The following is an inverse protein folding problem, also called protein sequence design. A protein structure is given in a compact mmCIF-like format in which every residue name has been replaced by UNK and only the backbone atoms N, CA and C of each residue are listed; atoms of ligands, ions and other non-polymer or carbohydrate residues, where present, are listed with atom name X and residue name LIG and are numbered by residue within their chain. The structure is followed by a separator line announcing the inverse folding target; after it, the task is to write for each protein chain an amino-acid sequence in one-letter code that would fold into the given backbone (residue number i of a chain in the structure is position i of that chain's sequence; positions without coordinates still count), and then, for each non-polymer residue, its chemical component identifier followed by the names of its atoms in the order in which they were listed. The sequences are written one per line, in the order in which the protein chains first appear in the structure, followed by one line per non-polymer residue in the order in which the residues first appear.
data_IF_259283397275
#
_entry.id   IF_259283397275
#
_cell.length_a   1.000
_cell.length_b   1.000
_cell.length_c   1.000
_cell.angle_alpha   90.00
_cell.angle_beta   90.00
_cell.angle_gamma   90.00
#
_symmetry.space_group_name_H-M   'P 1'
#
loop_
_entity.id
_entity.type
_entity.pdbx_description
1 polymer ?
#
# COMPACT_ATOMS: atom_id res chain seq x y z
N UNK A 1 -25.11 -4.29 -28.99
CA UNK A 1 -25.46 -4.11 -28.32
C UNK A 1 -24.11 -4.96 -26.70
N UNK A 2 -23.01 -4.60 -26.74
CA UNK A 2 -21.88 -4.22 -25.67
C UNK A 2 -22.52 -3.61 -24.32
N UNK A 3 -22.97 -4.28 -23.33
CA UNK A 3 -23.41 -4.46 -22.15
C UNK A 3 -22.13 -3.06 -21.54
N UNK A 4 -22.48 -1.89 -21.28
CA UNK A 4 -21.75 -0.89 -20.48
C UNK A 4 -21.23 -1.41 -19.32
N UNK A 5 -19.92 -0.91 -19.33
CA UNK A 5 -19.25 -1.60 -18.05
C UNK A 5 -19.80 -0.69 -16.90
N UNK A 6 -20.38 -1.55 -15.93
CA UNK A 6 -21.12 -1.05 -14.94
C UNK A 6 -19.84 -0.17 -13.76
N UNK A 7 -20.14 0.98 -13.75
CA UNK A 7 -19.56 1.89 -12.53
C UNK A 7 -19.68 1.09 -11.03
N UNK A 8 -18.77 0.72 -10.72
CA UNK A 8 -19.03 -0.03 -9.75
C UNK A 8 -18.64 1.26 -8.73
N UNK A 9 -19.92 1.43 -8.07
CA UNK A 9 -20.28 2.23 -7.22
C UNK A 9 -19.47 1.67 -5.93
N UNK A 10 -18.60 2.60 -5.43
CA UNK A 10 -17.45 2.37 -4.19
C UNK A 10 -18.66 3.02 -3.28
N UNK A 11 -19.03 1.91 -2.13
CA UNK A 11 -19.76 1.90 -0.62
C UNK A 11 -18.87 2.99 0.00
N UNK A 12 -19.76 3.67 1.03
CA UNK A 12 -18.84 4.46 1.95
C UNK A 12 -17.86 3.86 2.73
N UNK A 13 -18.35 2.74 2.93
CA UNK A 13 -17.75 1.65 4.20
C UNK A 13 -16.44 1.09 3.15
N UNK A 14 -16.40 0.87 1.74
CA UNK A 14 -15.05 0.68 0.98
C UNK A 14 -14.20 2.07 0.75
N UNK A 15 -14.46 2.82 0.51
CA UNK A 15 -14.14 4.35 0.27
C UNK A 15 -13.11 4.43 1.73
N UNK A 16 -13.93 4.13 3.02
CA UNK A 16 -13.05 4.39 4.07
C UNK A 16 -12.01 3.25 4.52
N UNK A 17 -12.31 2.07 4.25
CA UNK A 17 -11.33 1.01 4.14
C UNK A 17 -10.31 1.24 2.99
N UNK A 18 -10.24 1.17 2.11
CA UNK A 18 -9.20 2.33 1.23
C UNK A 18 -8.62 3.55 1.53
N UNK A 19 -8.74 4.51 2.11
CA UNK A 19 -8.22 5.61 2.64
C UNK A 19 -7.51 5.26 3.79
N UNK A 20 -8.21 4.09 4.62
CA UNK A 20 -7.09 3.40 5.76
C UNK A 20 -6.32 2.84 5.35
N UNK A 21 -6.32 1.61 4.39
CA UNK A 21 -5.43 1.05 3.95
C UNK A 21 -4.21 2.20 2.97
N UNK A 22 -4.71 2.92 2.92
CA UNK A 22 -3.34 4.18 2.26
C UNK A 22 -2.78 4.78 3.53
N UNK A 23 -3.31 5.00 4.48
CA UNK A 23 -2.88 5.32 5.52
C UNK A 23 -1.74 4.97 6.43
N UNK A 24 -1.94 3.09 6.36
CA UNK A 24 -1.09 2.37 7.08
C UNK A 24 0.13 2.48 5.84
N UNK A 25 -0.16 2.14 4.32
CA UNK A 25 0.62 1.99 3.52
C UNK A 25 1.58 3.44 2.96
N UNK A 26 1.03 4.62 3.24
CA UNK A 26 2.14 5.68 3.57
C UNK A 26 2.82 5.95 5.13
N UNK A 27 2.09 4.84 5.70
CA UNK A 27 3.24 4.94 7.43
C UNK A 27 2.22 6.02 8.02
N UNK A 28 1.95 6.90 7.66
CA UNK A 28 0.72 7.65 8.49
C UNK A 28 0.23 6.87 9.92
N UNK A 29 -0.63 5.81 9.92
CA UNK A 29 -0.92 5.21 10.36
C UNK A 29 -0.05 4.32 11.10
N UNK A 30 0.86 4.15 11.77
CA UNK A 30 1.85 3.33 12.25
C UNK A 30 1.68 1.75 13.27
N UNK A 31 2.33 0.85 12.84
CA UNK A 31 2.20 -0.26 13.34
C UNK A 31 1.78 -0.08 15.25
N UNK A 32 1.20 -0.75 15.59
CA UNK A 32 0.70 -0.78 16.95
C UNK A 32 0.26 0.46 17.51
N UNK A 33 -0.30 0.73 16.81
CA UNK A 33 -1.25 2.13 16.85
C UNK A 33 -2.71 1.98 17.00
N UNK A 34 -3.31 2.07 18.46
CA UNK A 34 -4.65 2.00 18.62
C UNK A 34 -5.62 2.45 18.17
N UNK A 35 -6.69 2.47 17.89
CA UNK A 35 -8.11 3.66 17.81
C UNK A 35 -8.88 2.75 17.76
N UNK A 36 -10.12 3.62 17.78
CA UNK A 36 -11.95 3.11 17.94
C UNK A 36 -12.47 3.49 17.00
N UNK A 37 -13.46 3.09 16.59
CA UNK A 37 -14.43 3.35 16.02
C UNK A 37 -14.72 4.51 16.03
N UNK A 38 -14.78 5.12 16.64
CA UNK A 38 -15.78 6.88 17.20
C UNK A 38 -14.54 7.45 16.66
N UNK A 39 -12.86 7.74 16.97
CA UNK A 39 -12.12 8.49 16.26
C UNK A 39 -12.32 8.58 15.39
N UNK A 40 -12.42 7.14 14.19
CA UNK A 40 -12.12 7.40 13.08
C UNK A 40 -13.34 7.84 11.92
N UNK A 41 -14.60 7.74 12.95
CA UNK A 41 -16.09 8.01 12.47
C UNK A 41 -15.58 9.78 12.81
N UNK A 42 -15.13 10.13 13.31
CA UNK A 42 -15.10 11.74 13.67
C UNK A 42 -14.49 12.13 12.70
N UNK A 43 -13.16 11.46 12.78
CA UNK A 43 -11.73 11.66 11.62
C UNK A 43 -12.57 11.86 10.18
N UNK A 44 -13.33 10.78 9.67
CA UNK A 44 -13.90 11.23 8.50
C UNK A 44 -15.08 11.59 8.08
N UNK A 45 -15.83 12.23 9.50
CA UNK A 45 -17.21 12.70 9.29
C UNK A 45 -18.23 12.10 9.15
N UNK A 46 -18.12 10.61 9.35
CA UNK A 46 -19.28 9.93 8.58
C UNK A 46 -19.68 9.20 10.23
N UNK A 47 -20.75 8.19 10.05
CA UNK A 47 -21.43 7.57 11.18
C UNK A 47 -20.69 6.20 11.07
N UNK A 48 -21.01 5.78 12.54
CA UNK A 48 -19.99 4.41 13.41
C UNK A 48 -20.32 3.51 12.43
N UNK A 49 -21.31 3.39 11.94
CA UNK A 49 -21.56 1.92 11.05
C UNK A 49 -20.76 1.52 9.99
N UNK A 50 -20.19 2.39 8.43
CA UNK A 50 -19.57 2.34 7.69
C UNK A 50 -18.41 1.87 8.17
N UNK A 51 -17.65 3.04 9.29
CA UNK A 51 -16.58 2.76 9.81
C UNK A 51 -15.84 1.52 10.44
N UNK A 52 -16.87 0.51 11.30
CA UNK A 52 -16.75 -0.35 11.76
C UNK A 52 -16.93 -1.40 10.74
N UNK A 53 -17.69 -1.82 9.49
CA UNK A 53 -17.37 -2.38 8.81
C UNK A 53 -16.42 -2.45 7.82
N UNK A 54 -15.79 -0.96 7.52
CA UNK A 54 -14.36 -0.77 7.20
C UNK A 54 -13.25 -1.07 8.02
N UNK A 55 -13.44 -1.27 9.37
CA UNK A 55 -12.25 -1.61 10.17
C UNK A 55 -12.17 -2.98 10.28
N UNK A 56 -13.53 -3.27 10.10
CA UNK A 56 -13.64 -5.43 10.39
C UNK A 56 -13.16 -5.97 8.75
N UNK A 57 -13.77 -5.31 7.64
CA UNK A 57 -12.88 -5.83 6.24
C UNK A 57 -10.83 -5.26 6.50
N UNK A 58 -11.08 -4.40 7.27
CA UNK A 58 -8.95 -4.52 7.33
C UNK A 58 -8.77 -5.40 7.94
N UNK A 59 -9.50 -5.93 9.38
CA UNK A 59 -9.00 -7.21 10.04
C UNK A 59 -9.05 -8.45 9.53
N UNK A 60 -9.88 -8.18 8.92
CA UNK A 60 -9.98 -10.01 7.90
C UNK A 60 -9.00 -9.85 6.78
N UNK A 61 -8.69 -8.87 6.37
CA UNK A 61 -7.45 -8.87 5.64
C UNK A 61 -5.83 -8.86 6.60
N UNK A 62 -6.22 -8.83 7.19
CA UNK A 62 -5.09 -8.89 8.73
C UNK A 62 -4.06 -7.60 9.00
N UNK A 63 -4.82 -6.95 8.12
CA UNK A 63 -4.09 -5.34 8.68
C UNK A 63 -4.07 -4.62 10.12
N UNK A 64 -5.22 -4.85 11.12
CA UNK A 64 -5.44 -4.75 11.85
C UNK A 64 -5.60 -6.03 12.84
N UNK A 65 -5.58 -5.60 14.11
CA UNK A 65 -5.98 -6.41 15.44
C UNK A 65 -7.29 -6.13 15.94
N UNK A 66 -8.46 -6.64 16.10
CA UNK A 66 -9.70 -6.22 17.04
C UNK A 66 -9.40 -6.79 18.04
N UNK A 67 -9.34 -5.86 19.06
CA UNK A 67 -9.86 -5.99 20.42
C UNK A 67 -10.79 -5.47 21.32
N UNK A 68 -11.53 -6.35 21.56
CA UNK A 68 -13.08 -6.09 22.42
C UNK A 68 -12.99 -4.68 23.29
N UNK A 69 -12.17 -4.42 24.06
CA UNK A 69 -11.66 -3.56 24.69
C UNK A 69 -11.25 -2.23 24.59
N UNK A 70 -10.55 -2.63 23.25
CA UNK A 70 -9.54 -1.20 22.94
C UNK A 70 -9.62 -0.52 21.89
N UNK A 71 -10.71 -1.52 20.90
CA UNK A 71 -11.17 -1.45 19.48
C UNK A 71 -10.13 -1.59 18.51
N UNK A 72 -9.24 -0.92 17.98
CA UNK A 72 -8.76 -1.57 16.88
C UNK A 72 -7.10 -1.51 16.90
N UNK A 73 -6.28 -2.12 16.09
CA UNK A 73 -4.92 -1.77 16.34
C UNK A 73 -4.27 -1.96 14.79
N UNK A 74 -3.26 -1.12 14.42
CA UNK A 74 -2.21 -1.77 13.24
C UNK A 74 -1.87 -2.53 13.51
N UNK A 75 -1.60 -3.88 13.09
CA UNK A 75 -1.10 -4.86 13.20
C UNK A 75 0.79 -4.33 12.91
N UNK A 76 0.92 -4.98 13.93
CA UNK A 76 2.68 -5.04 14.19
C UNK A 76 3.14 -6.67 13.41
N UNK A 77 4.27 -6.57 12.54
CA UNK A 77 4.45 -7.68 11.97
C UNK A 77 6.35 -7.69 12.40
N UNK A 78 7.13 -9.04 12.89
CA UNK A 78 8.12 -8.91 13.17
C UNK A 78 8.76 -9.21 11.91
N UNK A 79 10.32 -9.53 11.66
CA UNK A 79 11.17 -9.68 10.68
C UNK A 79 10.59 -11.27 10.58
N UNK A 80 10.47 -12.36 11.41
CA UNK A 80 10.07 -13.62 11.12
C UNK A 80 9.01 -13.32 10.40
N UNK A 81 7.69 -12.23 10.88
CA UNK A 81 6.70 -12.39 9.98
C UNK A 81 7.00 -12.21 8.38
N UNK A 82 7.85 -11.15 8.00
CA UNK A 82 8.13 -10.90 7.16
C UNK A 82 8.55 -11.89 6.24
N UNK A 83 10.00 -12.64 6.57
CA UNK A 83 10.29 -13.86 5.89
C UNK A 83 9.42 -14.77 5.83
N UNK A 84 8.31 -15.51 6.76
CA UNK A 84 7.55 -16.53 6.31
C UNK A 84 6.76 -15.66 4.93
N UNK A 85 6.35 -14.27 5.18
CA UNK A 85 5.37 -13.83 4.09
C UNK A 85 6.48 -13.95 2.52
N UNK A 86 8.00 -13.40 2.39
CA UNK A 86 8.75 -13.94 1.35
C UNK A 86 8.54 -15.56 0.80
N UNK A 87 8.84 -16.06 1.91
CA UNK A 87 9.19 -18.04 1.93
C UNK A 87 7.74 -18.16 0.86
N UNK A 88 6.55 -17.82 1.54
CA UNK A 88 5.30 -18.14 1.34
C UNK A 88 5.38 -18.39 -0.24
N UNK A 89 5.29 -16.72 -0.61
CA UNK A 89 5.22 -16.32 -1.98
C UNK A 89 6.03 -17.21 -2.79
N UNK A 90 7.39 -17.24 -2.39
CA UNK A 90 8.63 -17.91 -3.22
C UNK A 90 7.77 -19.50 -3.72
N UNK A 91 7.73 -20.22 -2.53
CA UNK A 91 6.70 -21.58 -2.73
C UNK A 91 5.56 -21.40 -3.51
N UNK A 92 4.56 -20.84 -3.88
CA UNK A 92 3.33 -20.31 -4.71
C UNK A 92 3.94 -20.13 -5.89
N UNK A 93 4.77 -19.04 -6.20
CA UNK A 93 4.95 -19.08 -7.24
C UNK A 93 5.78 -19.80 -8.12
N UNK A 94 6.45 -20.84 -7.49
CA UNK A 94 7.64 -21.93 -8.15
C UNK A 94 6.58 -23.14 -8.23
N UNK A 95 5.53 -23.21 -7.74
CA UNK A 95 4.39 -23.65 -7.74
C UNK A 95 3.39 -23.78 -8.89
N UNK A 96 3.29 -22.38 -9.75
CA UNK A 96 2.61 -21.46 -10.51
C UNK A 96 3.85 -22.18 -12.02
N UNK A 97 5.15 -22.10 -11.75
CA UNK A 97 5.74 -22.41 -12.89
C UNK A 97 5.79 -23.71 -13.43
N UNK A 98 5.85 -24.61 -12.20
CA UNK A 98 5.64 -26.44 -12.85
C UNK A 98 4.51 -26.36 -13.54
N UNK A 99 3.57 -25.88 -13.31
CA UNK A 99 2.44 -25.90 -14.21
C UNK A 99 2.37 -24.88 -15.48
N UNK A 100 2.63 -25.03 -16.40
CA UNK A 100 2.41 -23.68 -17.53
C UNK A 100 0.89 -23.66 -17.92
N UNK A 101 0.22 -24.70 -18.28
CA UNK A 101 -1.30 -24.91 -18.22
C UNK A 101 -2.11 -23.77 -17.54
N UNK A 102 -1.60 -23.82 -16.41
CA UNK A 102 -2.59 -22.24 -14.87
C UNK A 102 -1.95 -20.78 -15.19
N UNK A 103 -1.58 -20.56 -16.17
CA UNK A 103 -0.96 -19.38 -16.36
C UNK A 103 -1.05 -18.67 -17.92
N UNK A 104 -2.41 -17.60 -18.23
CA UNK A 104 -2.02 -17.33 -19.37
C UNK A 104 -2.04 -15.96 -19.61
N UNK A 105 -0.78 -15.97 -20.39
CA UNK A 105 -0.26 -14.77 -20.70
C UNK A 105 -0.54 -14.68 -21.75
N UNK A 106 -1.35 -13.26 -21.85
CA UNK A 106 -1.70 -12.10 -22.98
C UNK A 106 -1.37 -11.01 -23.39
N UNK A 107 -1.04 -10.53 -24.29
CA UNK A 107 -0.44 -9.99 -24.96
C UNK A 107 -0.52 -8.54 -24.99
N UNK A 108 -2.14 -8.64 -24.71
CA UNK A 108 -2.95 -7.02 -24.31
C UNK A 108 -2.58 -6.60 -23.40
N UNK A 109 -2.45 -7.46 -21.96
CA UNK A 109 -2.11 -6.87 -20.54
C UNK A 109 -0.93 -6.49 -20.57
N UNK A 110 -0.15 -7.19 -21.00
CA UNK A 110 1.33 -6.53 -20.81
C UNK A 110 2.46 -5.07 -21.34
N UNK A 111 1.73 -4.20 -21.78
CA UNK A 111 1.92 -2.80 -22.12
C UNK A 111 1.63 -2.46 -20.50
N UNK A 112 0.40 -2.59 -19.90
CA UNK A 112 0.30 -2.01 -18.84
C UNK A 112 0.67 -2.31 -17.74
N UNK A 113 1.16 -3.78 -17.94
CA UNK A 113 2.18 -4.02 -16.70
C UNK A 113 3.42 -3.30 -17.21
N UNK A 114 3.74 -3.70 -18.16
CA UNK A 114 5.32 -2.56 -18.47
C UNK A 114 5.70 -1.16 -17.95
N UNK A 115 4.54 -0.48 -18.45
CA UNK A 115 4.35 0.77 -18.11
C UNK A 115 4.39 0.95 -16.06
N UNK A 116 4.03 0.16 -15.56
CA UNK A 116 3.82 -0.22 -14.23
C UNK A 116 4.72 -0.61 -13.49
N UNK A 117 5.54 -1.69 -14.29
CA UNK A 117 7.18 -1.85 -13.99
C UNK A 117 8.22 -0.76 -14.22
N UNK A 118 7.86 0.00 -15.27
CA UNK A 118 9.17 1.12 -15.60
C UNK A 118 8.78 2.42 -14.42
N UNK A 119 7.74 2.31 -13.83
CA UNK A 119 6.93 3.69 -12.85
C UNK A 119 7.49 2.96 -11.25
N UNK A 120 7.47 1.77 -11.62
CA UNK A 120 8.21 0.98 -10.04
C UNK A 120 9.72 1.16 -9.92
N UNK A 121 10.40 1.16 -10.69
CA UNK A 121 12.01 1.17 -10.77
C UNK A 121 12.15 2.85 -11.03
N UNK A 122 11.50 3.49 -11.14
CA UNK A 122 11.39 5.02 -11.57
C UNK A 122 11.37 5.48 -10.18
N UNK A 123 10.04 5.09 -9.59
CA UNK A 123 9.97 5.53 -7.96
C UNK A 123 11.20 5.15 -7.20
N UNK A 124 11.43 4.16 -7.37
CA UNK A 124 12.42 3.54 -6.38
C UNK A 124 13.70 4.35 -6.07
N UNK A 125 14.14 4.52 -7.89
CA UNK A 125 15.65 5.08 -7.92
C UNK A 125 15.08 6.87 -7.73
N UNK A 126 13.89 7.45 -7.39
CA UNK A 126 13.51 8.60 -6.72
C UNK A 126 13.68 8.92 -5.26
N UNK A 127 12.95 7.83 -4.66
CA UNK A 127 13.53 7.36 -3.36
C UNK A 127 11.33 7.97 -2.80
N UNK A 128 11.27 7.80 -3.86
CA UNK A 128 9.53 8.62 -3.78
C UNK A 128 8.92 6.65 -3.63
N UNK A 129 8.79 6.65 -2.15
CA UNK A 129 7.97 5.33 -1.27
C UNK A 129 6.55 5.44 -1.90
N UNK A 130 5.55 6.60 -1.28
CA UNK A 130 4.26 6.29 -1.49
C UNK A 130 3.79 5.95 -3.13
N UNK A 131 4.83 6.36 -4.37
CA UNK A 131 4.61 6.26 -6.02
C UNK A 131 4.91 4.78 -6.10
N UNK A 132 6.12 4.43 -4.96
CA UNK A 132 6.73 3.25 -5.30
C UNK A 132 5.84 2.21 -4.65
N UNK A 133 4.90 2.16 -3.56
CA UNK A 133 4.23 1.18 -3.25
C UNK A 133 2.61 1.34 -3.77
N UNK A 134 2.51 2.13 -4.55
CA UNK A 134 1.10 2.46 -5.57
C UNK A 134 1.67 1.67 -6.48
N UNK A 135 2.82 1.36 -7.09
CA UNK A 135 3.14 1.07 -8.48
C UNK A 135 3.23 -0.42 -8.42
N UNK A 136 3.89 -0.91 -7.01
CA UNK A 136 4.36 -2.21 -7.04
C UNK A 136 3.17 -2.90 -6.75
N UNK A 137 1.74 -2.48 -5.91
CA UNK A 137 0.85 -3.12 -5.14
C UNK A 137 -0.11 -3.24 -6.83
N UNK A 138 -0.02 -2.06 -7.58
CA UNK A 138 -0.66 -2.50 -8.93
C UNK A 138 -0.05 -3.35 -10.05
N UNK A 139 1.58 -2.94 -9.90
CA UNK A 139 1.85 -4.08 -10.74
C UNK A 139 1.38 -5.55 -10.50
N UNK A 140 1.83 -6.01 -9.46
CA UNK A 140 1.49 -7.43 -8.61
C UNK A 140 -0.08 -7.47 -8.68
N UNK A 141 -0.86 -6.80 -8.76
CA UNK A 141 -2.14 -7.28 -8.82
C UNK A 141 -2.86 -7.35 -10.37
N UNK A 142 -1.78 -6.67 -11.20
CA UNK A 142 -2.27 -7.02 -12.58
C UNK A 142 -1.53 -7.61 -12.91
N UNK A 143 -0.38 -8.45 -12.63
CA UNK A 143 0.32 -9.66 -13.10
C UNK A 143 -0.37 -11.30 -12.26
N UNK A 144 -0.87 -10.78 -10.98
CA UNK A 144 -1.92 -11.93 -11.04
C UNK A 144 -3.38 -12.52 -11.41
N UNK A 145 -3.41 -10.90 -11.98
CA UNK A 145 -4.81 -11.89 -13.25
C UNK A 145 -4.73 -12.52 -13.96
N UNK A 146 -3.14 -12.81 -14.90
CA UNK A 146 -2.65 -14.06 -15.24
C UNK A 146 -2.64 -15.61 -15.17
N UNK A 147 -2.94 -15.35 -13.50
CA UNK A 147 -2.71 -16.47 -12.61
C UNK A 147 -4.52 -16.86 -12.94
N UNK A 148 -4.75 -18.23 -13.41
CA UNK A 148 -5.93 -18.55 -13.35
C UNK A 148 -6.85 -18.95 -12.03
N UNK A 149 -6.07 -18.80 -11.36
CA UNK A 149 -6.31 -19.14 -9.87
C UNK A 149 -6.52 -18.09 -9.17
N UNK A 150 -7.66 -18.04 -8.63
CA UNK A 150 -8.18 -16.56 -8.11
C UNK A 150 -7.83 -16.54 -6.75
N UNK A 151 -7.64 -17.68 -5.80
CA UNK A 151 -7.74 -17.96 -4.69
C UNK A 151 -5.77 -17.78 -4.75
N UNK A 152 -5.14 -17.95 -5.61
CA UNK A 152 -4.17 -17.89 -5.66
C UNK A 152 -3.68 -16.04 -5.49
N UNK A 153 -4.30 -15.55 -6.48
CA UNK A 153 -3.97 -14.17 -6.72
C UNK A 153 -4.51 -13.39 -5.29
N UNK A 154 -5.47 -13.78 -4.71
CA UNK A 154 -6.29 -13.11 -3.78
C UNK A 154 -4.73 -13.25 -2.01
N UNK A 155 -4.56 -14.47 -1.85
CA UNK A 155 -3.41 -14.74 -1.13
C UNK A 155 -1.97 -13.86 -1.47
N UNK A 156 -1.85 -13.87 -2.87
CA UNK A 156 -0.35 -13.14 -3.25
C UNK A 156 -0.55 -11.83 -3.21
N UNK A 157 -1.59 -11.07 -3.23
CA UNK A 157 -1.87 -9.97 -3.03
C UNK A 157 -1.93 -9.23 -1.68
N UNK A 158 -2.72 -10.01 -0.86
CA UNK A 158 -2.46 -10.03 0.83
C UNK A 158 -1.31 -10.00 1.62
N UNK A 159 -0.26 -10.99 1.10
CA UNK A 159 0.55 -10.95 1.60
C UNK A 159 1.58 -10.00 1.11
N UNK A 160 0.87 -9.15 0.04
CA UNK A 160 2.02 -8.15 -0.62
C UNK A 160 1.53 -6.53 0.16
N UNK A 161 0.52 -6.66 0.67
CA UNK A 161 -0.04 -5.38 1.62
C UNK A 161 0.28 -5.65 2.75
N UNK A 162 0.65 -6.91 3.81
CA UNK A 162 1.24 -7.18 4.86
C UNK A 162 2.68 -7.09 4.85
N UNK A 163 3.28 -7.53 3.71
CA UNK A 163 4.79 -7.37 3.23
C UNK A 163 5.15 -5.37 3.77
N UNK A 164 4.57 -4.99 2.84
CA UNK A 164 4.86 -3.30 2.75
C UNK A 164 4.04 -2.39 3.64
N UNK A 165 3.26 -3.16 4.81
CA UNK A 165 2.88 -2.66 6.21
C UNK A 165 4.31 -2.79 6.59
N UNK A 166 4.11 -3.77 7.20
CA UNK A 166 6.25 -3.82 8.04
C UNK A 166 7.13 -3.41 6.98
N UNK A 167 7.43 -3.14 5.83
CA UNK A 167 8.17 -2.33 5.06
C UNK A 167 8.23 -1.09 5.70
N UNK A 168 7.33 -0.34 5.23
CA UNK A 168 7.45 1.12 4.63
C UNK A 168 7.69 2.07 5.90
N UNK A 169 7.62 1.27 7.14
CA UNK A 169 7.77 1.94 8.21
C UNK A 169 8.99 2.24 8.74
N UNK A 170 9.92 0.84 8.23
CA UNK A 170 11.30 0.93 8.43
C UNK A 170 12.25 1.49 7.18
N UNK A 171 11.57 1.40 6.41
CA UNK A 171 12.19 2.14 4.92
C UNK A 171 12.02 3.97 5.19
N UNK A 172 11.24 4.41 5.37
CA UNK A 172 11.09 5.22 5.93
C UNK A 172 11.97 6.26 7.05
N UNK A 173 12.67 5.09 8.45
CA UNK A 173 13.15 5.44 9.16
C UNK A 173 14.31 5.44 8.19
N UNK A 174 14.79 4.32 7.97
CA UNK A 174 16.30 3.88 7.52
C UNK A 174 16.62 4.73 6.61
N UNK A 175 16.08 4.87 5.70
CA UNK A 175 15.86 5.17 4.28
C UNK A 175 16.08 4.05 3.17
N UNK A 176 15.95 4.60 1.84
CA UNK A 176 15.31 3.62 0.83
C UNK A 176 17.70 3.82 0.46
N UNK A 177 17.71 2.39 0.40
CA UNK A 177 19.19 2.32 0.06
C UNK A 177 19.20 1.59 -1.19
N UNK A 178 19.85 1.79 -2.07
CA UNK A 178 20.31 1.79 -3.89
C UNK A 178 20.04 0.60 -3.74
N UNK A 179 20.19 -0.34 -3.27
CA UNK A 179 20.60 -1.86 -3.59
C UNK A 179 19.19 -2.39 -2.61
N UNK A 180 18.77 -1.89 -2.78
CA UNK A 180 17.33 -2.52 -1.63
C UNK A 180 15.96 -2.79 -1.56
N UNK A 181 15.15 -3.78 -2.33
CA UNK A 181 13.70 -4.46 -1.95
C UNK A 181 13.45 -4.03 -3.52
N UNK A 182 12.73 -4.72 -4.39
CA UNK A 182 11.31 -4.49 -5.28
C UNK A 182 12.19 -4.03 -6.61
N UNK A 183 13.45 -4.27 -7.20
CA UNK A 183 13.98 -3.86 -8.17
C UNK A 183 14.10 -5.50 -9.10
N UNK A 184 13.78 -5.82 -10.47
CA UNK A 184 13.55 -6.84 -11.15
C UNK A 184 11.84 -6.89 -12.13
N UNK A 185 11.30 -5.68 -11.91
CA UNK A 185 9.89 -5.64 -12.70
C UNK A 185 10.01 -5.65 -14.05
N UNK A 186 10.40 -5.28 -14.39
CA UNK A 186 11.22 -4.34 -15.74
C UNK A 186 11.46 -6.24 -16.59
N UNK A 187 12.62 -6.77 -15.82
CA UNK A 187 13.22 -7.82 -16.09
C UNK A 187 12.42 -9.39 -16.50
N UNK A 188 11.29 -9.11 -15.25
CA UNK A 188 10.23 -10.16 -14.93
C UNK A 188 9.09 -9.90 -16.45
N UNK A 189 8.80 -8.53 -17.18
CA UNK A 189 7.84 -8.34 -17.67
C UNK A 189 8.46 -9.09 -18.88
N UNK A 190 9.42 -8.62 -18.75
CA UNK A 190 10.63 -8.70 -20.35
C UNK A 190 10.61 -10.42 -20.74
N UNK A 191 10.87 -11.30 -19.66
CA UNK A 191 10.71 -12.70 -19.89
C UNK A 191 9.34 -13.27 -19.94
N UNK A 192 8.36 -12.44 -19.30
CA UNK A 192 6.99 -12.88 -19.42
C UNK A 192 6.84 -12.35 -21.04
N UNK A 193 6.94 -11.44 -21.60
CA UNK A 193 6.76 -10.74 -22.61
C UNK A 193 6.97 -11.95 -23.79
N UNK A 194 8.51 -12.56 -23.86
CA UNK A 194 9.35 -13.38 -24.50
C UNK A 194 8.79 -14.51 -24.41
N UNK A 195 7.82 -15.32 -23.46
CA UNK A 195 7.57 -16.34 -23.11
C UNK A 195 8.60 -16.91 -22.74
N UNK A 196 9.38 -16.87 -21.82
CA UNK A 196 10.92 -17.26 -21.45
C UNK A 196 10.51 -17.89 -19.86
N UNK A 197 10.12 -18.98 -19.96
CA UNK A 197 9.70 -19.58 -18.74
C UNK A 197 11.37 -19.80 -17.71
N UNK A 198 12.37 -20.12 -18.20
CA UNK A 198 13.42 -20.01 -17.49
C UNK A 198 13.78 -18.66 -17.28
N UNK A 199 13.84 -17.30 -17.71
CA UNK A 199 14.21 -16.63 -17.77
C UNK A 199 12.90 -15.86 -16.50
N UNK A 200 11.57 -15.98 -16.17
CA UNK A 200 10.82 -15.80 -15.38
C UNK A 200 11.07 -16.37 -14.66
N UNK A 201 11.56 -17.82 -14.06
CA UNK A 201 12.05 -18.61 -12.72
C UNK A 201 13.07 -17.83 -12.62
N UNK A 202 13.95 -17.22 -13.31
CA UNK A 202 15.37 -16.89 -12.76
C UNK A 202 14.90 -15.26 -11.91
N UNK A 203 14.34 -14.41 -12.88
CA UNK A 203 13.66 -13.07 -12.57
C UNK A 203 12.86 -13.31 -11.03
N UNK A 204 11.90 -14.06 -11.03
CA UNK A 204 10.98 -14.31 -9.46
C UNK A 204 12.03 -14.99 -8.38
N UNK A 205 13.10 -15.54 -8.75
CA UNK A 205 14.17 -15.97 -7.88
C UNK A 205 14.57 -14.91 -7.10
N UNK A 206 15.60 -14.17 -8.16
CA UNK A 206 16.72 -13.03 -8.10
C UNK A 206 15.42 -12.18 -7.19
N UNK A 207 14.21 -11.66 -7.35
CA UNK A 207 13.28 -10.65 -6.81
C UNK A 207 13.05 -11.33 -5.37
N UNK A 208 12.88 -12.52 -5.11
CA UNK A 208 12.82 -12.65 -3.12
C UNK A 208 13.54 -12.92 -2.49
N UNK A 209 15.12 -13.38 -3.47
CA UNK A 209 16.28 -13.16 -2.49
C UNK A 209 16.66 -12.24 -2.27
N UNK A 210 16.58 -11.36 -2.89
CA UNK A 210 16.89 -9.68 -2.42
C UNK A 210 15.81 -9.32 -1.22
N UNK A 211 14.70 -9.69 -0.88
CA UNK A 211 13.56 -9.44 -0.15
C UNK A 211 14.31 -10.52 1.51
N UNK A 212 14.59 -11.78 1.33
CA UNK A 212 15.07 -12.57 2.39
C UNK A 212 16.38 -11.81 2.77
N UNK A 213 17.17 -11.44 1.99
CA UNK A 213 18.35 -11.07 2.12
C UNK A 213 18.64 -9.58 3.00
N UNK A 214 17.13 -9.21 2.61
CA UNK A 214 17.04 -7.85 3.66
C UNK A 214 16.16 -8.31 4.84
N UNK A 215 15.64 -9.09 4.88
CA UNK A 215 15.18 -9.87 5.96
C UNK A 215 16.23 -10.48 7.06
N UNK A 216 17.39 -10.52 6.50
CA UNK A 216 18.44 -11.34 6.92
C UNK A 216 19.52 -10.04 7.72
N UNK A 217 19.33 -9.49 6.52
CA UNK A 217 20.23 -7.71 7.42
C UNK A 217 19.71 -7.41 8.87
N UNK A 218 18.09 -7.40 8.56
CA UNK A 218 16.84 -7.10 9.74
C UNK A 218 17.61 -7.63 10.91
N UNK A 219 17.61 -9.43 10.68
CA UNK A 219 17.61 -9.80 11.88
C UNK A 219 19.11 -9.80 12.50
N UNK A 220 20.42 -9.53 11.45
CA UNK A 220 21.75 -9.18 11.99
C UNK A 220 21.87 -8.15 12.96
N UNK A 221 21.37 -6.82 12.15
CA UNK A 221 21.50 -5.85 12.98
C UNK A 221 20.31 -5.84 14.71
N UNK A 222 19.49 -6.70 14.58
CA UNK A 222 18.54 -6.65 15.26
C UNK A 222 19.42 -7.91 16.41
N UNK A 223 20.27 -8.46 16.41
CA UNK A 223 21.38 -8.80 17.25
C UNK A 223 22.25 -8.28 17.70
N UNK A 224 23.02 -7.83 16.80
CA UNK A 224 23.92 -6.30 17.15
C UNK A 224 24.13 -5.24 17.88
N UNK A 225 22.45 -5.34 18.37
CA UNK A 225 22.34 -4.57 19.69
C UNK A 225 21.74 -3.23 19.72
N UNK A 226 21.23 -3.25 18.62
CA UNK A 226 20.28 -1.44 18.86
C UNK A 226 18.80 -2.29 19.94
N UNK A 227 18.70 -2.67 21.36
CA UNK A 227 18.08 -2.37 21.80
C UNK A 227 17.56 -1.13 23.04
N UNK A 228 16.77 -0.65 22.22
CA UNK A 228 16.68 0.83 23.45
C UNK A 228 15.91 0.04 24.51
N UNK A 229 17.42 0.57 25.60
CA UNK A 229 17.04 0.39 26.97
C UNK A 229 15.94 1.12 27.35
N UNK A 230 15.37 0.47 28.10
CA UNK A 230 14.15 1.16 29.11
C UNK A 230 14.53 2.48 29.81
N UNK A 231 14.01 3.46 29.16
CA UNK A 231 14.29 5.20 29.38
C UNK A 231 13.51 5.43 30.96
N UNK A 232 14.16 5.13 31.92
CA UNK A 232 13.56 5.27 33.24
C UNK A 232 13.33 6.44 33.65
N UNK A 233 11.78 6.68 34.03
CA UNK A 233 11.81 7.48 35.00
C UNK A 233 12.11 7.89 36.45
N UNK A 234 13.47 8.48 36.12
CA UNK A 234 13.42 9.48 37.74
C UNK A 234 14.32 10.50 37.10
N UNK A 235 13.68 11.91 36.97
CA UNK A 235 13.23 12.34 38.25
C UNK A 235 14.24 13.67 38.34
N UNK A 236 13.07 14.81 38.25
CA UNK A 236 13.24 16.12 38.21
C UNK A 236 12.48 17.15 39.49
N UNK A 237 11.94 16.29 40.53
CA UNK A 237 11.18 17.72 41.33
C UNK A 237 12.10 18.86 41.66
N UNK A 238 11.74 20.22 41.79
CA UNK A 238 11.96 21.15 42.83
C UNK A 238 12.78 22.65 41.87
N UNK A 239 12.26 23.83 41.94
CA UNK A 239 12.95 25.00 42.08
C UNK A 239 11.54 25.71 41.61
N UNK A 240 11.10 26.36 42.60
CA UNK A 240 9.65 27.59 42.10
C UNK A 240 10.60 29.09 41.88
N UNK A 241 10.19 29.60 41.01
CA UNK A 241 10.40 31.19 41.56
C UNK A 241 9.66 32.29 40.48
N UNK A 242 8.54 32.59 40.47
CA UNK A 242 7.76 33.44 39.99
C UNK A 242 8.24 34.89 39.04
N UNK A 243 7.17 34.98 38.50
CA UNK A 243 6.76 36.49 38.03
C UNK A 243 6.00 36.79 36.73
N UNK A 244 4.79 36.26 36.51
CA UNK A 244 3.69 37.13 35.68
C UNK A 244 4.46 38.28 34.39
N UNK A 245 3.39 38.00 33.13
CA UNK A 245 2.70 38.54 32.34
C UNK A 245 1.52 37.78 31.56
N UNK A 246 0.25 38.26 31.26
CA UNK A 246 -0.52 38.48 30.41
C UNK A 246 -0.32 38.40 29.19
N UNK A 247 -0.95 38.35 28.41
CA UNK A 247 -2.35 38.38 28.25
C UNK A 247 -3.00 37.46 26.39
N UNK A 248 -4.40 37.20 25.97
CA UNK A 248 -4.58 36.98 25.10
C UNK A 248 -4.69 36.10 24.62
N UNK A 249 -5.87 35.24 24.65
CA UNK A 249 -6.38 34.03 23.28
C UNK A 249 -5.99 34.42 22.11
N UNK A 250 -5.94 33.67 21.08
CA UNK A 250 -6.73 33.42 20.00
C UNK A 250 -6.73 32.02 19.57
N UNK A 251 -7.58 31.69 18.87
CA UNK A 251 -8.11 30.25 18.55
C UNK A 251 -7.11 29.95 17.46
N UNK A 252 -7.29 28.44 16.75
CA UNK A 252 -6.69 28.53 15.72
C UNK A 252 -7.67 28.34 14.10
N UNK A 253 -7.97 29.20 13.47
CA UNK A 253 -8.66 29.42 12.38
C UNK A 253 -9.28 27.83 11.52
N UNK A 254 -10.50 27.76 11.19
CA UNK A 254 -10.96 26.49 10.38
C UNK A 254 -10.55 26.46 8.97
N UNK A 255 -9.98 25.67 8.52
CA UNK A 255 -9.37 25.28 7.03
C UNK A 255 -10.70 25.13 6.24
N UNK A 256 -10.76 26.32 5.27
CA UNK A 256 -11.93 25.71 4.12
C UNK A 256 -11.74 25.05 3.47
N UNK A 257 -12.31 24.06 3.15
CA UNK A 257 -12.46 23.57 1.65
C UNK A 257 -12.34 24.17 0.39
N UNK A 258 -11.35 23.68 -1.25
CA UNK A 258 -11.73 24.37 -1.98
C UNK A 258 -13.03 24.31 -2.62
N UNK A 259 -13.37 25.88 -3.35
CA UNK A 259 -14.73 25.52 -4.06
C UNK A 259 -14.28 24.87 -5.18
N UNK A 260 -15.38 23.88 -5.48
CA UNK A 260 -15.80 23.12 -7.22
C UNK A 260 -15.85 23.59 -7.93
N UNK A 261 -14.95 24.04 -9.14
CA UNK A 261 -14.79 24.89 -10.49
C UNK A 261 -16.14 24.12 -11.29
N UNK A 262 -16.52 25.23 -12.09
CA UNK A 262 -17.88 24.84 -12.82
C UNK A 262 -17.33 23.78 -14.23
N UNK A 263 -18.63 23.36 -14.40
CA UNK A 263 -18.79 22.50 -15.57
C UNK A 263 -18.37 23.29 -16.81
N UNK A 264 -18.13 22.64 -17.95
CA UNK A 264 -18.00 23.13 -19.55
C UNK A 264 -19.34 23.50 -20.10
N UNK A 265 -19.74 24.37 -20.53
CA UNK A 265 -21.17 24.65 -21.76
C UNK A 265 -20.71 24.34 -22.86
N UNK A 266 -21.78 23.26 -23.31
CA UNK A 266 -21.95 22.90 -24.46
C UNK A 266 -21.92 24.12 -25.63
N UNK A 267 -20.68 23.50 -26.31
CA UNK A 267 -20.74 24.25 -27.80
C UNK A 267 -21.70 23.78 -28.69
N UNK A 268 -22.54 25.02 -29.12
CA UNK A 268 -23.75 24.67 -30.18
C UNK A 268 -23.58 24.39 -31.80
N UNK A 269 -23.87 23.25 -32.10
CA UNK A 269 -23.08 22.91 -33.50
C UNK A 269 -23.63 24.09 -34.55
N UNK A 270 -22.64 24.12 -35.54
CA UNK A 270 -22.74 25.49 -36.48
C UNK A 270 -24.09 24.59 -37.35
N UNK A 271 -25.12 25.86 -37.88
CA UNK A 271 -25.93 25.39 -38.95
C UNK A 271 -25.40 25.76 -40.54
N UNK A 272 -25.61 24.92 -41.14
CA UNK A 272 -25.50 24.92 -42.47
C UNK A 272 -26.36 26.06 -43.20
N UNK A 273 -25.86 26.40 -44.27
CA UNK A 273 -26.52 27.26 -45.10
C UNK A 273 -26.44 26.65 -46.46
N UNK A 274 -27.69 26.89 -47.31
CA UNK A 274 -27.58 26.27 -48.53
C UNK A 274 -28.80 27.38 -48.69
N UNK A 275 -29.04 27.42 -50.54
CA UNK A 275 -28.21 27.17 -51.78
C UNK A 275 -28.15 27.95 -52.62
N UNK A 276 -27.21 27.79 -54.05
CA UNK A 276 -27.07 29.18 -55.16
C UNK A 276 -26.56 29.99 -55.14
N UNK A 277 -25.38 30.67 -56.29
CA UNK A 277 -25.38 30.50 -57.81
C UNK A 277 -24.78 29.41 -58.53
#
# INVERSE_FOLDING_TARGET
MSPSGGVTRNTLRQQIADALRDEVLAGRLPPGREFTVKQIAEQYGVSATPVREALFDLSAQGLLVSDQHRGFQVREFTVADYRAMAEARVLVVEGLFRNPEGVAVRSEGLVSIRRRAAEAVRAAKGGDLDVLIGYDLRFWRELGQFVLNPYIADFLTRLRVQAWVFAVHRLRRDGMDEDVLWFGHEELVEAISRNDHDQVHAAMHSYYAHALAWADRLEARAAEGDTPGPSGAAGASGAAGASEAAETATAPEAVTAPEAAPAPEAAAAPEAPGPCA
#
